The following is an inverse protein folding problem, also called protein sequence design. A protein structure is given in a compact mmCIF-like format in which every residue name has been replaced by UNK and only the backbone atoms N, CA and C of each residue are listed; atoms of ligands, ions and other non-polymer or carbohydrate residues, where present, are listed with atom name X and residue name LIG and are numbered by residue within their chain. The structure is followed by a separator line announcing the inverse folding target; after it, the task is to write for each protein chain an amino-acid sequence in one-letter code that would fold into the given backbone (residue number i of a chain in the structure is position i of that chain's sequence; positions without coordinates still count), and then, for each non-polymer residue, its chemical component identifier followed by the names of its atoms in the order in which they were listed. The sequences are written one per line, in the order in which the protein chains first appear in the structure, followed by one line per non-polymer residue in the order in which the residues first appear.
data_IF_802699085409
#
_entry.id   IF_802699085409
#
_cell.length_a   1.000
_cell.length_b   1.000
_cell.length_c   1.000
_cell.angle_alpha   90.00
_cell.angle_beta   90.00
_cell.angle_gamma   90.00
#
_symmetry.space_group_name_H-M   'P 1'
#
loop_
_entity.id
_entity.type
_entity.pdbx_description
1 polymer ?
#
# COMPACT_ATOMS: atom_id res chain seq x y z
N UNK A 1 4.33 -11.76 12.84
CA UNK A 1 5.12 -11.78 10.87
C UNK A 1 3.43 -11.99 10.56
N UNK A 2 4.00 -10.73 9.33
CA UNK A 2 2.52 -10.76 8.99
C UNK A 2 2.40 -11.77 7.31
N UNK A 3 1.81 -11.16 6.82
CA UNK A 3 1.49 -12.11 5.58
C UNK A 3 2.13 -11.13 3.77
N UNK A 4 2.33 -11.83 3.21
CA UNK A 4 3.03 -11.24 2.03
C UNK A 4 2.24 -11.93 0.77
N UNK A 5 0.79 -11.03 0.54
CA UNK A 5 0.17 -11.19 -0.73
C UNK A 5 0.68 -10.64 -2.25
N UNK A 6 1.14 -11.75 -2.70
CA UNK A 6 1.85 -11.33 -4.44
C UNK A 6 0.81 -11.05 -5.47
N UNK A 7 0.67 -10.01 -6.49
CA UNK A 7 -0.98 -10.03 -7.28
C UNK A 7 0.19 -9.91 -8.75
N UNK A 8 -0.23 -10.32 -9.56
CA UNK A 8 0.08 -10.68 -10.88
C UNK A 8 0.16 -9.19 -11.79
N UNK A 9 -0.38 -8.31 -11.23
CA UNK A 9 -0.92 -7.72 -12.36
C UNK A 9 -2.46 -7.50 -12.57
N UNK A 10 -3.03 -6.60 -13.50
CA UNK A 10 -4.80 -6.95 -13.90
C UNK A 10 -5.54 -6.65 -12.97
N UNK A 11 -5.61 -6.18 -11.76
CA UNK A 11 -6.42 -5.52 -10.73
C UNK A 11 -6.17 -4.20 -10.88
N UNK A 12 -7.42 -3.80 -11.09
CA UNK A 12 -7.82 -2.39 -12.04
C UNK A 12 -9.17 -1.76 -10.46
N UNK A 13 -8.00 -1.34 -10.14
CA UNK A 13 -8.89 -0.16 -8.83
C UNK A 13 -9.92 0.62 -9.59
N UNK A 14 -9.35 0.68 -10.63
CA UNK A 14 -10.29 1.82 -11.78
C UNK A 14 -11.70 0.67 -11.91
N UNK A 15 -11.78 -0.37 -12.08
CA UNK A 15 -12.47 -1.11 -12.33
C UNK A 15 -13.83 -1.23 -11.24
N UNK A 16 -13.70 -0.89 -9.94
CA UNK A 16 -14.40 -1.16 -8.63
C UNK A 16 -13.95 -1.80 -8.01
N UNK A 17 -12.42 -2.76 -8.26
CA UNK A 17 -11.73 -3.92 -7.15
C UNK A 17 -12.11 -5.08 -7.48
N UNK A 18 -10.90 -6.01 -6.89
CA UNK A 18 -11.21 -7.70 -7.35
C UNK A 18 -11.65 -8.30 -5.86
N UNK A 19 -12.14 -9.96 -5.97
CA UNK A 19 -12.22 -10.76 -5.30
C UNK A 19 -10.82 -10.27 -4.58
N UNK A 20 -9.66 -10.12 -4.85
CA UNK A 20 -7.91 -10.00 -4.29
C UNK A 20 -8.08 -8.39 -3.21
N UNK A 21 -9.07 -7.67 -3.42
CA UNK A 21 -9.07 -6.44 -2.33
C UNK A 21 -9.73 -7.09 -1.36
N UNK A 22 -11.08 -7.64 -1.78
CA UNK A 22 -11.54 -8.15 -0.36
C UNK A 22 -10.68 -9.04 0.43
N UNK A 23 -10.13 -10.33 -0.17
CA UNK A 23 -8.95 -10.71 0.87
C UNK A 23 -8.03 -10.53 1.38
N UNK A 24 -7.78 -9.24 0.53
CA UNK A 24 -6.73 -8.63 1.29
C UNK A 24 -7.07 -7.77 2.63
N UNK A 25 -8.21 -7.41 2.85
CA UNK A 25 -8.61 -6.73 4.19
C UNK A 25 -9.00 -7.40 4.73
N UNK A 26 -10.03 -8.99 4.51
CA UNK A 26 -10.12 -10.34 5.56
C UNK A 26 -8.40 -10.70 5.97
N UNK A 27 -7.58 -9.93 5.84
CA UNK A 27 -6.11 -10.87 6.28
C UNK A 27 -5.80 -9.65 7.37
N UNK A 28 -6.88 -8.38 7.56
CA UNK A 28 -6.67 -7.74 8.63
C UNK A 28 -7.49 -7.96 10.00
N UNK A 29 -7.26 -8.01 11.07
CA UNK A 29 -8.20 -8.36 12.68
C UNK A 29 -8.28 -7.25 13.24
N UNK A 30 -8.79 -6.06 12.17
CA UNK A 30 -9.46 -4.83 12.62
C UNK A 30 -10.74 -4.52 11.73
N UNK A 31 -11.74 -4.87 11.86
CA UNK A 31 -13.14 -4.29 11.49
C UNK A 31 -12.87 -3.34 10.20
N UNK A 32 -12.18 -2.15 11.10
CA UNK A 32 -11.71 -1.09 9.97
C UNK A 32 -10.22 -0.70 9.96
N UNK A 33 -9.87 -1.35 8.75
CA UNK A 33 -8.08 -1.73 8.82
C UNK A 33 -7.50 -0.80 8.34
N UNK A 34 -6.10 0.11 8.67
CA UNK A 34 -5.28 0.93 8.52
C UNK A 34 -4.75 0.50 7.03
N UNK A 35 -4.80 1.24 6.30
CA UNK A 35 -3.91 0.72 4.84
C UNK A 35 -3.43 1.64 4.41
N UNK A 36 -2.10 1.81 4.18
CA UNK A 36 -0.96 2.31 3.42
C UNK A 36 -0.37 2.14 2.09
N UNK A 37 -1.03 2.76 1.30
CA UNK A 37 -0.92 2.64 0.01
C UNK A 37 0.53 3.76 -0.49
N UNK A 38 1.33 2.80 -1.23
CA UNK A 38 2.78 2.80 -1.85
C UNK A 38 2.87 3.27 -3.53
N UNK A 39 2.55 4.32 -3.74
CA UNK A 39 2.28 4.44 -5.22
C UNK A 39 3.45 4.71 -6.05
N UNK A 40 4.34 4.59 -5.33
CA UNK A 40 5.99 4.75 -6.08
C UNK A 40 6.30 4.19 -7.45
N UNK A 41 6.08 3.34 -7.28
CA UNK A 41 5.91 2.28 -8.70
C UNK A 41 5.75 3.03 -10.14
N UNK A 42 4.35 3.89 -9.55
CA UNK A 42 3.42 4.63 -11.13
C UNK A 42 4.37 6.11 -10.50
N UNK A 43 5.61 6.46 -10.14
CA UNK A 43 5.61 7.81 -10.06
C UNK A 43 4.45 8.50 -9.08
N UNK A 44 3.73 7.74 -8.13
CA UNK A 44 3.06 8.62 -7.12
C UNK A 44 1.60 8.82 -8.31
N UNK A 45 1.03 8.83 -9.49
CA UNK A 45 0.20 8.98 -10.07
C UNK A 45 -1.20 9.25 -9.43
N UNK A 46 -1.66 10.85 -9.54
CA UNK A 46 -2.64 10.67 -8.58
C UNK A 46 -4.20 10.67 -8.82
N UNK A 47 -4.24 9.63 -9.83
CA UNK A 47 -5.54 8.90 -10.68
C UNK A 47 -5.25 7.51 -9.89
N UNK A 48 -4.23 7.02 -9.75
CA UNK A 48 -4.28 5.41 -8.89
C UNK A 48 -4.02 5.71 -7.42
N UNK A 49 -3.35 6.75 -6.87
CA UNK A 49 -4.06 7.06 -5.72
C UNK A 49 -5.06 7.55 -5.12
N UNK A 50 -5.93 8.02 -5.99
CA UNK A 50 -7.22 8.41 -6.29
C UNK A 50 -7.89 7.58 -6.19
N UNK A 51 -7.87 6.10 -7.15
CA UNK A 51 -8.67 4.96 -7.28
C UNK A 51 -8.50 4.41 -5.86
N UNK A 52 -7.15 3.93 -5.60
CA UNK A 52 -6.84 3.17 -4.67
C UNK A 52 -7.76 3.72 -3.50
N UNK A 53 -7.51 4.84 -2.99
CA UNK A 53 -8.16 5.76 -1.82
C UNK A 53 -9.74 5.41 -1.62
N UNK A 54 -10.82 5.60 -2.89
CA UNK A 54 -12.14 5.65 -3.32
C UNK A 54 -12.38 4.26 -3.08
N UNK A 55 -11.88 2.99 -3.48
CA UNK A 55 -11.98 2.12 -3.83
C UNK A 55 -11.91 1.35 -1.96
N UNK A 56 -10.99 1.54 -0.90
CA UNK A 56 -10.34 0.87 -0.20
C UNK A 56 -11.49 1.84 1.21
N UNK A 57 -11.67 3.05 0.57
CA UNK A 57 -12.71 3.73 1.70
C UNK A 57 -13.96 2.73 1.64
N UNK A 58 -14.76 2.62 0.35
CA UNK A 58 -15.95 2.12 -0.03
C UNK A 58 -15.58 0.47 1.19
N UNK A 59 -14.73 -0.40 1.00
CA UNK A 59 -14.41 -1.12 1.96
C UNK A 59 -14.57 -1.29 2.94
N UNK A 60 -14.79 -0.39 3.47
CA UNK A 60 -14.36 0.00 5.08
C UNK A 60 -13.12 0.48 6.08
N UNK A 61 -12.04 0.71 5.16
CA UNK A 61 -11.16 1.05 5.75
C UNK A 61 -10.59 2.48 5.66
N UNK A 62 -9.55 3.12 6.60
CA UNK A 62 -8.84 4.19 6.72
C UNK A 62 -7.61 3.84 5.87
N UNK A 63 -7.53 4.88 4.88
CA UNK A 63 -6.60 4.95 3.94
C UNK A 63 -5.22 5.91 4.20
N UNK A 64 -3.92 5.63 3.82
CA UNK A 64 -2.98 6.61 4.20
C UNK A 64 -2.15 6.57 2.71
N UNK A 65 -1.99 7.81 2.19
CA UNK A 65 -1.35 7.75 0.80
C UNK A 65 0.45 8.03 1.09
N UNK A 66 1.25 7.00 1.17
CA UNK A 66 2.81 7.42 1.34
C UNK A 66 3.40 7.65 -0.14
N UNK A 67 3.29 9.06 -0.56
CA UNK A 67 3.91 9.54 -1.82
C UNK A 67 6.08 9.45 -1.54
N UNK A 68 6.92 9.33 -2.54
CA UNK A 68 8.46 9.78 -2.12
C UNK A 68 8.59 10.69 -3.36
N UNK A 69 7.92 10.44 -4.14
CA UNK A 69 8.03 11.88 -5.59
C UNK A 69 7.51 12.99 -5.64
N UNK A 70 6.65 12.97 -4.38
CA UNK A 70 5.54 14.51 -3.55
C UNK A 70 6.28 14.87 -2.63
N UNK A 71 5.14 15.50 -1.15
CA UNK A 71 5.69 15.59 -0.17
C UNK A 71 5.36 14.52 0.31
N UNK A 72 6.29 13.83 0.94
CA UNK A 72 7.12 12.82 1.95
C UNK A 72 6.36 13.12 3.70
N UNK A 73 5.69 12.15 3.50
CA UNK A 73 5.59 11.99 5.01
C UNK A 73 6.06 11.50 5.86
N UNK A 74 5.71 11.29 7.46
CA UNK A 74 6.92 10.79 8.38
C UNK A 74 6.59 9.36 8.08
N UNK A 75 7.85 8.38 7.75
CA UNK A 75 7.65 7.14 6.91
C UNK A 75 7.41 6.36 8.34
N UNK A 76 7.51 6.43 9.46
CA UNK A 76 7.57 5.13 10.83
C UNK A 76 6.17 5.06 10.77
N UNK A 77 4.80 6.27 9.95
CA UNK A 77 3.63 5.90 9.49
C UNK A 77 3.03 4.69 9.21
N UNK A 78 4.13 3.86 8.88
CA UNK A 78 4.06 2.46 7.75
C UNK A 78 3.78 1.37 9.21
N UNK A 79 4.47 1.49 10.45
CA UNK A 79 4.73 0.77 11.58
C UNK A 79 3.14 0.81 12.44
N UNK A 80 2.32 1.61 11.97
CA UNK A 80 0.84 1.33 12.80
C UNK A 80 -0.03 1.49 11.67
N UNK A 81 0.32 0.51 10.43
CA UNK A 81 -0.66 0.24 9.45
C UNK A 81 -0.55 -1.45 9.22
N UNK A 82 -2.51 -1.85 9.09
CA UNK A 82 -2.72 -3.37 9.38
C UNK A 82 -2.46 -3.61 7.69
N UNK A 83 -2.25 -3.50 7.06
CA UNK A 83 -2.10 -3.30 5.40
C UNK A 83 -1.55 -2.03 4.95
N UNK A 84 -0.16 -2.76 4.16
CA UNK A 84 0.62 -2.00 3.20
C UNK A 84 0.62 -2.67 1.93
N UNK A 85 -0.22 -1.68 0.83
CA UNK A 85 -0.83 -1.96 -0.65
C UNK A 85 0.77 -1.28 -1.13
N UNK A 86 1.36 -2.00 -2.31
CA UNK A 86 2.32 -1.73 -3.12
C UNK A 86 1.31 -1.72 -4.30
N UNK A 87 1.76 -0.40 -5.16
CA UNK A 87 1.05 -0.27 -6.51
C UNK A 87 1.99 -0.84 -7.49
N UNK A 88 1.77 -1.21 -8.59
CA UNK A 88 1.81 -1.40 -9.59
C UNK A 88 2.99 -0.20 -10.45
N UNK A 89 3.72 -0.81 -11.64
CA UNK A 89 4.84 0.32 -12.32
C UNK A 89 5.88 -0.23 -12.78
N UNK A 90 7.22 0.61 -12.76
CA UNK A 90 8.28 0.55 -12.68
C UNK A 90 8.82 0.12 -11.13
N UNK A 91 9.07 -1.44 -11.16
CA UNK A 91 9.81 -1.50 -9.61
C UNK A 91 11.43 -1.54 -9.60
N UNK A 92 12.02 -1.25 -10.92
CA UNK A 92 13.48 -0.94 -10.61
C UNK A 92 13.71 0.41 -10.38
N UNK A 93 12.99 1.24 -10.50
CA UNK A 93 12.82 2.95 -10.21
C UNK A 93 12.21 3.09 -8.90
N UNK A 94 11.15 2.18 -8.08
CA UNK A 94 10.42 1.93 -6.84
C UNK A 94 11.49 1.47 -5.52
N UNK A 95 12.35 0.16 -6.20
CA UNK A 95 13.54 -0.43 -5.60
C UNK A 95 14.70 0.60 -5.45
N UNK A 96 15.02 1.72 -5.99
CA UNK A 96 16.08 2.15 -6.30
C UNK A 96 15.93 3.72 -5.20
N UNK A 97 14.22 4.08 -5.16
CA UNK A 97 14.26 5.34 -3.88
C UNK A 97 14.03 4.60 -2.63
N UNK A 98 13.08 3.29 -2.60
CA UNK A 98 12.90 2.64 -1.00
C UNK A 98 13.89 2.45 -0.42
N UNK A 99 15.27 2.10 -0.58
CA UNK A 99 16.72 2.03 -0.42
C UNK A 99 17.30 3.31 -0.14
N UNK A 100 16.83 4.49 -0.94
CA UNK A 100 17.32 5.33 -0.44
C UNK A 100 16.78 6.45 0.57
N UNK A 101 15.76 5.59 0.90
CA UNK A 101 14.39 6.32 2.00
C UNK A 101 14.63 5.79 3.31
N UNK A 102 15.29 4.23 3.08
CA UNK A 102 14.96 3.54 4.02
C UNK A 102 13.82 3.09 4.22
N UNK A 103 13.05 2.58 3.31
CA UNK A 103 11.75 2.15 3.45
C UNK A 103 11.71 0.52 3.45
N UNK A 104 12.91 0.29 3.46
CA UNK A 104 12.73 -1.52 3.40
C UNK A 104 13.14 -1.96 4.54
N UNK A 105 13.65 -1.08 5.73
CA UNK A 105 13.99 -1.61 6.62
C UNK A 105 12.40 -1.36 8.10
N UNK A 106 11.62 -0.66 7.28
CA UNK A 106 10.37 0.11 7.96
C UNK A 106 9.38 -1.07 7.45
N UNK A 107 9.16 -1.67 6.32
CA UNK A 107 8.74 -2.22 5.97
C UNK A 107 8.90 -3.88 6.42
N UNK A 108 9.70 -4.33 6.51
CA UNK A 108 10.47 -5.39 7.34
C UNK A 108 9.85 -4.84 9.24
N UNK A 109 10.07 -4.14 9.42
CA UNK A 109 9.32 -3.73 10.79
C UNK A 109 7.93 -4.12 11.13
N UNK A 110 7.43 -3.77 9.70
CA UNK A 110 5.87 -3.61 9.81
C UNK A 110 5.10 -5.02 10.01
N UNK A 111 5.97 -5.99 9.01
CA UNK A 111 6.05 -7.09 8.66
C UNK A 111 6.01 -8.09 10.05
N UNK A 112 7.33 -7.74 10.53
CA UNK A 112 7.26 -8.38 12.03
C UNK A 112 6.26 -8.10 12.80
N UNK A 113 5.30 -6.55 13.09
CA UNK A 113 4.38 -6.60 13.67
C UNK A 113 3.23 -7.21 13.08
N UNK A 114 3.31 -8.01 12.18
CA UNK A 114 1.99 -8.19 11.47
C UNK A 114 1.33 -7.66 10.69
N UNK A 115 1.65 -6.24 10.04
CA UNK A 115 1.47 -5.99 8.95
C UNK A 115 1.56 -6.87 7.60
#
# INVERSE_FOLDING_TARGET
MGQIIAIGGGVSLLDGGTPVDEYIIAQASNPAPRVAFFGTASGDAAMYVEAFQALYQQLGCTTTNVPLLGRTPDLSLLLEQDVIYVGGGNTKSMLALWREWGVVDLLAQAYEKGA
#
